data_IF_872439497154
#
_entry.id   IF_872439497154
#
_cell.length_a   1.000
_cell.length_b   1.000
_cell.length_c   1.000
_cell.angle_alpha   90.00
_cell.angle_beta   90.00
_cell.angle_gamma   90.00
#
_symmetry.space_group_name_H-M   'P 1'
#
loop_
_entity.id
_entity.type
_entity.pdbx_description
1 polymer ?
#
# COMPACT_ATOMS: atom_id res chain seq x y z
N UNK A 1 4.77 5.78 9.33
CA UNK A 1 4.26 6.61 8.56
C UNK A 1 6.02 7.40 7.61
N UNK A 2 6.31 8.54 8.14
CA UNK A 2 7.31 9.39 8.47
C UNK A 2 8.68 9.08 7.96
N UNK A 3 8.96 7.81 8.90
CA UNK A 3 10.13 7.36 8.68
C UNK A 3 10.54 6.79 7.47
N UNK A 4 9.33 5.92 6.90
CA UNK A 4 9.53 4.92 5.21
C UNK A 4 9.39 5.95 4.81
N UNK A 5 8.92 7.41 4.96
CA UNK A 5 9.03 8.29 3.60
C UNK A 5 10.29 8.84 3.88
N UNK A 6 10.96 8.96 4.62
CA UNK A 6 12.69 9.76 4.69
C UNK A 6 13.55 8.48 4.33
N UNK A 7 13.56 7.40 5.08
CA UNK A 7 14.37 6.18 4.62
C UNK A 7 14.42 5.74 2.76
N UNK A 8 13.25 6.07 2.70
CA UNK A 8 12.77 5.88 0.65
C UNK A 8 13.64 7.44 -0.28
N UNK A 9 13.47 8.36 0.81
CA UNK A 9 13.63 9.49 -0.22
C UNK A 9 12.46 10.20 -0.66
N UNK A 10 10.86 9.85 -0.46
CA UNK A 10 10.20 10.42 -0.98
C UNK A 10 10.30 12.16 -0.47
N UNK A 11 9.89 12.75 -1.50
CA UNK A 11 9.54 14.30 -1.33
C UNK A 11 8.56 14.20 -1.17
N UNK A 12 7.84 15.46 -0.63
CA UNK A 12 6.40 16.10 -0.35
C UNK A 12 6.01 16.22 -1.81
N UNK A 13 6.78 16.90 -2.62
CA UNK A 13 6.42 16.55 -4.24
C UNK A 13 5.96 15.76 -4.61
N UNK A 14 6.68 14.95 -4.42
CA UNK A 14 6.01 13.16 -5.21
C UNK A 14 4.90 12.96 -4.96
N UNK A 15 4.90 13.32 -3.31
CA UNK A 15 3.25 13.02 -2.84
C UNK A 15 2.09 13.39 -3.50
N UNK A 16 2.27 15.08 -3.29
CA UNK A 16 1.36 15.92 -4.03
C UNK A 16 1.42 15.45 -5.70
N UNK A 17 2.64 14.97 -6.56
CA UNK A 17 2.34 15.11 -7.78
C UNK A 17 1.32 13.14 -7.95
N UNK A 18 1.33 12.72 -7.14
CA UNK A 18 0.48 11.31 -7.51
C UNK A 18 -0.58 11.59 -6.95
N UNK A 19 -0.85 11.93 -5.94
CA UNK A 19 -2.70 12.41 -5.51
C UNK A 19 -3.04 13.62 -6.27
N UNK A 20 -2.47 14.63 -6.45
CA UNK A 20 -3.09 15.35 -7.71
C UNK A 20 -3.59 14.61 -9.13
N UNK A 21 -2.97 13.24 -9.17
CA UNK A 21 -2.73 12.94 -10.25
C UNK A 21 -2.16 13.51 -11.53
N UNK A 22 -1.38 14.20 -10.80
CA UNK A 22 -0.27 15.02 -11.88
C UNK A 22 0.79 13.57 -12.56
N UNK A 23 1.37 12.33 -12.01
CA UNK A 23 1.50 11.49 -12.09
C UNK A 23 0.70 10.38 -11.65
N UNK A 24 0.61 9.34 -12.77
CA UNK A 24 -0.16 8.19 -12.89
C UNK A 24 0.40 7.30 -11.86
N UNK A 25 -0.46 6.07 -11.51
CA UNK A 25 0.14 5.21 -10.14
C UNK A 25 0.77 4.55 -11.26
N UNK A 26 0.76 4.15 -12.70
CA UNK A 26 1.69 3.32 -13.48
C UNK A 26 3.09 3.98 -13.88
N UNK A 27 3.58 5.08 -13.75
CA UNK A 27 4.53 6.37 -13.71
C UNK A 27 4.78 6.63 -12.27
N UNK A 28 4.32 5.52 -11.13
CA UNK A 28 4.71 6.17 -10.36
C UNK A 28 6.45 6.01 -9.48
N UNK A 29 6.84 6.33 -9.04
CA UNK A 29 8.28 6.69 -8.55
C UNK A 29 8.81 5.38 -7.98
N UNK A 30 10.08 4.73 -7.78
CA UNK A 30 10.15 3.12 -7.51
C UNK A 30 10.35 3.75 -5.58
N UNK A 31 10.82 4.92 -5.21
CA UNK A 31 11.03 5.56 -4.17
C UNK A 31 9.38 5.62 -3.09
N UNK A 32 8.50 6.09 -3.88
CA UNK A 32 7.00 5.87 -3.19
C UNK A 32 6.48 4.61 -2.93
N UNK A 33 7.18 3.76 -4.33
CA UNK A 33 6.59 1.91 -4.10
C UNK A 33 7.02 1.47 -3.09
N UNK A 34 8.53 1.65 -3.04
CA UNK A 34 9.28 1.03 -1.89
C UNK A 34 8.95 1.52 -0.36
N UNK A 35 8.74 2.97 -0.12
CA UNK A 35 7.91 3.14 0.74
C UNK A 35 6.65 2.63 1.52
N UNK A 36 5.70 2.31 0.93
CA UNK A 36 4.77 1.72 -0.13
C UNK A 36 4.79 0.58 1.14
N UNK A 37 5.70 -0.24 0.55
CA UNK A 37 6.13 -1.66 1.27
C UNK A 37 6.55 -1.54 2.50
N UNK A 38 7.55 -0.03 3.10
CA UNK A 38 8.30 -0.01 4.08
C UNK A 38 6.86 0.12 5.12
N UNK A 39 5.87 0.88 4.77
CA UNK A 39 4.90 0.86 5.63
C UNK A 39 3.70 -0.23 6.33
N UNK A 40 3.90 -1.02 5.00
CA UNK A 40 2.92 -2.07 4.76
C UNK A 40 3.66 -3.40 5.84
N UNK A 41 4.99 -3.02 5.72
CA UNK A 41 5.98 -4.15 7.09
C UNK A 41 5.75 -3.71 8.35
N UNK A 42 6.11 -2.41 8.24
CA UNK A 42 5.93 -1.68 9.61
C UNK A 42 4.89 -2.08 10.61
N UNK A 43 3.64 -1.70 9.71
CA UNK A 43 2.04 -2.26 10.43
C UNK A 43 2.11 -3.40 10.59
N UNK A 44 2.98 -4.47 9.70
CA UNK A 44 2.96 -6.09 10.28
C UNK A 44 1.67 -6.16 9.19
N UNK A 45 1.91 -5.49 7.88
CA UNK A 45 -0.06 -5.96 7.19
C UNK A 45 0.70 -6.94 5.90
N UNK A 46 2.43 -6.62 6.16
CA UNK A 46 3.11 -7.22 4.68
C UNK A 46 4.39 -7.97 5.27
N UNK A 47 5.13 -9.50 4.91
CA UNK A 47 5.85 -9.79 5.07
C UNK A 47 7.32 -9.10 4.24
N UNK A 48 7.98 -9.38 4.58
CA UNK A 48 9.29 -8.88 3.64
C UNK A 48 9.47 -9.79 1.99
N UNK A 49 8.73 -10.42 1.94
CA UNK A 49 8.16 -11.07 0.49
C UNK A 49 7.01 -10.65 -0.51
N UNK A 50 6.49 -9.19 0.15
CA UNK A 50 5.38 -8.99 0.20
C UNK A 50 3.92 -9.79 -0.11
N UNK A 51 3.99 -10.51 0.83
CA UNK A 51 2.65 -11.38 1.01
C UNK A 51 1.67 -10.15 2.13
N UNK A 52 0.54 -10.18 1.50
CA UNK A 52 -0.19 -9.72 2.90
C UNK A 52 -0.34 -10.64 3.95
N UNK A 53 -0.87 -9.90 5.07
CA UNK A 53 -1.06 -11.07 6.87
C UNK A 53 -2.67 -10.15 6.51
N UNK A 54 -3.46 -10.98 5.78
CA UNK A 54 -5.36 -10.56 5.62
C UNK A 54 -5.40 -10.32 7.37
N UNK A 55 -5.18 -11.57 7.89
CA UNK A 55 -5.72 -11.23 9.16
C UNK A 55 -5.43 -9.95 10.17
N UNK A 56 -3.94 -9.42 10.17
CA UNK A 56 -3.61 -8.70 10.49
C UNK A 56 -4.86 -7.19 10.40
N UNK A 57 -4.76 -7.15 9.17
CA UNK A 57 -4.83 -6.11 8.27
C UNK A 57 -6.36 -6.17 9.02
N UNK A 58 -7.43 -7.04 9.14
CA UNK A 58 -8.55 -6.81 9.31
C UNK A 58 -8.52 -6.62 10.81
N UNK A 59 -7.69 -7.35 11.90
CA UNK A 59 -7.87 -7.08 13.06
C UNK A 59 -7.43 -5.62 13.65
N UNK A 60 -6.81 -5.34 12.79
CA UNK A 60 -6.65 -3.19 12.69
C UNK A 60 -7.38 -2.46 13.04
N UNK A 61 -8.50 -3.27 12.12
CA UNK A 61 -9.71 -1.93 12.30
C UNK A 61 -10.65 -2.23 13.31
N UNK A 62 -11.02 -1.44 14.44
CA UNK A 62 -11.93 -1.85 15.24
C UNK A 62 -13.47 -1.83 14.92
N UNK A 63 -13.64 -1.34 13.89
CA UNK A 63 -15.43 -1.12 13.81
C UNK A 63 -15.54 -2.06 12.43
N UNK A 64 -16.77 -3.08 12.96
CA UNK A 64 -17.10 -3.86 12.24
C UNK A 64 -17.64 -3.74 11.02
N UNK A 65 -18.58 -2.79 10.22
CA UNK A 65 -18.56 -2.01 8.98
C UNK A 65 -17.00 -1.55 8.10
N UNK A 66 -16.18 -0.95 8.70
CA UNK A 66 -14.85 -0.82 8.00
C UNK A 66 -14.22 -2.23 8.22
N UNK A 67 -14.07 -3.55 8.90
CA UNK A 67 -13.95 -4.87 8.70
C UNK A 67 -14.50 -5.30 7.77
N UNK A 68 -15.49 -5.46 7.08
CA UNK A 68 -16.31 -5.79 6.14
C UNK A 68 -16.15 -5.07 4.88
N UNK A 69 -15.67 -3.60 4.77
CA UNK A 69 -14.98 -3.28 3.55
C UNK A 69 -13.06 -3.42 3.37
N UNK A 70 -12.95 -3.60 4.25
CA UNK A 70 -11.36 -3.89 4.38
C UNK A 70 -11.46 -5.77 3.78
N UNK A 71 -11.94 -6.17 4.09
CA UNK A 71 -12.34 -8.05 3.61
C UNK A 71 -12.64 -7.79 2.72
N UNK A 72 -13.45 -7.37 1.65
CA UNK A 72 -14.09 -7.32 -0.15
C UNK A 72 -12.85 -6.67 -0.56
N UNK A 73 -11.87 -5.40 -0.13
CA UNK A 73 -10.40 -4.76 -0.18
C UNK A 73 -9.81 -5.99 -0.80
N UNK A 74 -9.31 -6.63 0.70
CA UNK A 74 -8.55 -8.00 0.26
C UNK A 74 -9.50 -9.06 -0.51
N UNK A 75 -10.66 -9.29 -0.57
CA UNK A 75 -11.24 -10.33 -1.50
C UNK A 75 -10.83 -10.42 -3.20
N UNK A 76 -10.65 -8.94 -3.03
CA UNK A 76 -10.11 -8.39 -4.69
C UNK A 76 -9.02 -8.22 -5.16
N UNK A 77 -8.08 -7.72 -4.20
CA UNK A 77 -6.99 -7.27 -3.95
C UNK A 77 -5.73 -7.78 -3.92
N UNK A 78 -5.79 -8.89 -3.12
CA UNK A 78 -4.62 -9.98 -2.21
C UNK A 78 -3.67 -10.12 -3.06
N UNK A 79 -4.24 -11.11 -4.62
CA UNK A 79 -3.22 -11.70 -5.39
C UNK A 79 -2.79 -10.67 -6.14
N UNK A 80 -3.19 -9.31 -5.98
CA UNK A 80 -1.90 -8.50 -7.17
C UNK A 80 -0.43 -8.75 -6.92
N UNK A 81 0.04 -9.00 -8.06
CA UNK A 81 1.88 -8.95 -8.01
C UNK A 81 2.48 -7.79 -8.68
N UNK A 82 3.24 -7.07 -8.68
CA UNK A 82 4.56 -6.61 -8.62
C UNK A 82 5.53 -6.89 -9.95
N UNK A 83 6.19 -6.42 -10.39
CA UNK A 83 7.90 -6.67 -10.99
C UNK A 83 8.65 -6.97 -9.30
N UNK A 84 8.58 -6.53 -8.49
CA UNK A 84 9.12 -6.63 -6.94
C UNK A 84 8.20 -6.41 -5.83
N UNK A 85 9.03 -6.58 -4.76
CA UNK A 85 7.99 -6.40 -3.56
C UNK A 85 7.66 -5.02 -3.43
N UNK A 86 8.14 -3.49 -4.09
CA UNK A 86 7.89 -2.78 -3.63
C UNK A 86 6.99 -2.30 -4.71
N UNK A 87 6.84 -2.65 -5.77
CA UNK A 87 5.59 -2.54 -7.06
C UNK A 87 4.76 -3.23 -6.60
N UNK A 88 4.77 -4.72 -5.82
CA UNK A 88 3.29 -5.81 -5.66
C UNK A 88 2.96 -4.73 -4.43
N UNK A 89 3.19 -4.14 -3.73
CA UNK A 89 3.26 -3.43 -2.11
C UNK A 89 1.99 -2.11 -2.59
N UNK A 90 2.65 -1.25 -3.75
CA UNK A 90 1.80 -0.48 -3.96
C UNK A 90 0.96 -0.57 -4.89
N UNK A 91 0.83 -1.58 -6.05
CA UNK A 91 -0.22 -2.34 -6.62
C UNK A 91 -1.65 -2.44 -5.73
N UNK A 92 -0.92 -3.12 -4.91
CA UNK A 92 -1.89 -3.40 -3.83
C UNK A 92 -2.69 -2.61 -2.81
N UNK A 93 -1.94 -1.27 -2.82
CA UNK A 93 -2.60 -0.18 -2.39
C UNK A 93 -3.17 0.64 -2.97
N UNK A 94 -2.88 0.62 -4.60
CA UNK A 94 -3.49 1.24 -5.47
C UNK A 94 -5.09 0.29 -5.64
N UNK A 95 -4.79 -1.10 -5.84
CA UNK A 95 -6.02 -1.46 -5.88
C UNK A 95 -7.08 -1.30 -4.45
N UNK A 96 -6.64 -1.59 -3.32
CA UNK A 96 -7.28 -1.04 -1.90
C UNK A 96 -8.08 0.58 -2.26
N UNK A 97 -7.71 1.28 -2.84
CA UNK A 97 -8.07 2.69 -3.12
C UNK A 97 -9.26 2.46 -4.05
N UNK A 98 -9.68 1.85 -5.03
CA UNK A 98 -10.70 1.59 -5.70
C UNK A 98 -11.55 0.77 -5.19
N UNK A 99 -11.59 0.17 -3.88
CA UNK A 99 -12.25 -0.53 -3.56
C UNK A 99 -12.91 0.28 -1.58
N UNK A 100 -11.91 1.17 -1.41
CA UNK A 100 -11.97 1.80 -0.21
C UNK A 100 -13.36 2.65 0.01
#
# INVERSE_FOLDING_TARGET
LNDCMSENGVSTQDLMDLKSGKIKPEDAKDNIKCATQCIFVKFGFMNDKAKLLNDKIIEHFPDANMKSQVQKALDACSNTVGGNPCDTAFKMMICFEKHA
#
